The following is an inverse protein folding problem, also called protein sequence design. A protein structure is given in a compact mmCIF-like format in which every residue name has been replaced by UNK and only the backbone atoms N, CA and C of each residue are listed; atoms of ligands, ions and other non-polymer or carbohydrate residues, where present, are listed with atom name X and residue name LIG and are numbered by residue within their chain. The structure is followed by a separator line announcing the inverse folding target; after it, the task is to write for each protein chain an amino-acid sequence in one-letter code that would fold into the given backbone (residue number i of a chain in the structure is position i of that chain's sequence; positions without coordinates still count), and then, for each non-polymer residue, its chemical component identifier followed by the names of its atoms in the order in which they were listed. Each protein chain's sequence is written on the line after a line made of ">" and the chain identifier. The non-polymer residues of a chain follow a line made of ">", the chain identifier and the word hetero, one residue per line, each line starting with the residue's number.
data_IF_962954994162
#
_entry.id   IF_962954994162
#
_cell.length_a   1.000
_cell.length_b   1.000
_cell.length_c   1.000
_cell.angle_alpha   90.00
_cell.angle_beta   90.00
_cell.angle_gamma   90.00
#
_symmetry.space_group_name_H-M   'P 1'
#
loop_
_entity.id
_entity.type
_entity.pdbx_description
1 polymer ?
#
# COMPACT_ATOMS: atom_id res chain seq x y z
N UNK A 1 5.72 15.82 3.63
CA UNK A 1 7.19 15.99 3.92
C UNK A 1 7.10 14.21 4.68
N UNK A 2 8.09 13.58 4.20
CA UNK A 2 8.36 12.09 5.35
C UNK A 2 9.12 12.48 6.88
N UNK A 3 8.66 11.71 7.72
CA UNK A 3 8.31 11.97 9.56
C UNK A 3 10.07 11.60 9.60
N UNK A 4 10.51 12.05 10.80
CA UNK A 4 11.83 11.85 10.93
C UNK A 4 11.91 10.23 11.55
N UNK A 5 11.00 9.98 12.27
CA UNK A 5 11.24 8.05 12.51
C UNK A 5 11.08 7.46 11.08
N UNK A 6 10.39 7.27 9.89
CA UNK A 6 10.56 6.90 8.67
C UNK A 6 11.83 7.52 7.81
N UNK A 7 11.86 8.32 7.64
CA UNK A 7 13.69 8.45 6.99
C UNK A 7 14.83 8.17 7.50
N UNK A 8 14.34 7.92 9.77
CA UNK A 8 15.65 6.43 9.93
C UNK A 8 15.58 5.30 9.39
N UNK A 9 14.72 5.06 8.73
CA UNK A 9 15.25 3.48 7.95
C UNK A 9 15.42 3.64 6.85
N UNK A 10 16.06 5.13 6.00
CA UNK A 10 16.00 5.27 4.78
C UNK A 10 17.34 4.21 4.25
N UNK A 11 18.34 4.11 5.35
CA UNK A 11 19.70 3.02 4.76
C UNK A 11 19.19 1.59 4.62
N UNK A 12 18.11 0.95 5.61
CA UNK A 12 17.42 -0.09 5.58
C UNK A 12 16.93 -0.44 4.29
N UNK A 13 16.27 0.68 3.88
CA UNK A 13 15.32 0.66 3.29
C UNK A 13 15.78 1.23 1.25
N UNK A 14 16.77 1.48 1.31
CA UNK A 14 18.08 1.51 0.01
C UNK A 14 18.27 0.15 0.39
N UNK A 15 19.23 -0.17 1.23
CA UNK A 15 19.71 -1.72 0.66
C UNK A 15 18.77 -2.93 0.50
N UNK A 16 17.48 -2.45 1.30
CA UNK A 16 16.34 -4.15 0.83
C UNK A 16 15.65 -3.36 -0.84
N UNK A 17 15.08 -2.20 -1.39
CA UNK A 17 14.87 -1.65 -2.32
C UNK A 17 16.08 -2.66 -3.35
N UNK A 18 17.19 -2.18 -3.21
CA UNK A 18 18.30 -2.72 -4.01
C UNK A 18 18.46 -4.48 -4.56
N UNK A 19 18.07 -5.53 -3.18
CA UNK A 19 17.91 -6.74 -3.45
C UNK A 19 16.57 -6.97 -4.45
N UNK A 20 15.81 -6.22 -4.35
CA UNK A 20 14.71 -6.47 -5.33
C UNK A 20 14.34 -5.20 -7.00
N UNK A 21 15.16 -4.84 -7.17
CA UNK A 21 14.90 -3.84 -8.41
C UNK A 21 14.41 -2.73 -8.05
N UNK A 22 13.91 -2.46 -7.05
CA UNK A 22 13.35 -1.09 -6.63
C UNK A 22 13.91 0.82 -6.11
N UNK A 23 15.20 0.34 -6.19
CA UNK A 23 15.97 1.27 -5.80
C UNK A 23 15.67 2.71 -6.26
N UNK A 24 14.76 2.67 -7.66
CA UNK A 24 14.63 3.90 -7.95
C UNK A 24 12.70 4.41 -7.27
N UNK A 25 12.41 3.57 -6.27
CA UNK A 25 11.75 4.02 -5.57
C UNK A 25 11.68 4.00 -4.09
N UNK A 26 12.96 4.63 -3.35
CA UNK A 26 12.77 4.49 -2.24
C UNK A 26 12.31 5.36 -1.42
N UNK A 27 11.91 6.96 -2.12
CA UNK A 27 11.09 7.66 -1.59
C UNK A 27 9.74 7.17 -1.74
N UNK A 28 9.33 6.43 -2.47
CA UNK A 28 7.76 6.01 -2.67
C UNK A 28 7.31 5.11 -1.51
N UNK A 29 8.99 4.14 -1.16
CA UNK A 29 8.68 2.85 -0.26
C UNK A 29 8.80 3.63 1.05
N UNK A 30 9.14 4.65 0.85
CA UNK A 30 9.30 5.86 2.60
C UNK A 30 7.96 6.25 2.70
N UNK A 31 7.23 6.74 1.72
CA UNK A 31 5.91 7.29 1.45
C UNK A 31 4.73 6.14 2.18
N UNK A 32 4.86 5.21 1.59
CA UNK A 32 4.33 4.45 1.84
C UNK A 32 4.73 3.81 3.16
N UNK A 33 5.46 3.80 3.99
CA UNK A 33 5.60 3.25 4.94
C UNK A 33 5.48 4.69 6.22
N UNK A 34 5.47 5.89 5.81
CA UNK A 34 5.14 7.13 6.16
C UNK A 34 2.94 6.80 6.41
N UNK A 35 2.52 6.28 5.49
CA UNK A 35 0.75 6.12 5.77
C UNK A 35 0.90 4.76 6.32
N UNK A 36 1.25 3.44 6.47
CA UNK A 36 1.03 2.62 7.21
C UNK A 36 1.36 2.57 8.63
N UNK A 37 2.28 2.80 8.53
CA UNK A 37 3.09 3.06 10.55
C UNK A 37 3.53 4.48 10.78
N UNK A 38 3.88 5.37 9.96
CA UNK A 38 4.87 6.42 10.47
C UNK A 38 5.95 6.13 11.14
N UNK A 39 6.22 4.83 10.52
CA UNK A 39 7.88 4.33 11.47
C UNK A 39 7.29 3.44 12.25
N UNK A 40 6.12 3.14 13.22
CA UNK A 40 5.97 3.18 14.79
C UNK A 40 5.77 1.57 14.35
N UNK A 41 6.35 0.60 15.37
CA UNK A 41 6.13 -0.76 15.58
C UNK A 41 7.36 -0.89 14.68
N UNK A 42 6.76 -2.36 14.89
CA UNK A 42 7.36 -3.26 14.30
C UNK A 42 7.34 -3.67 12.57
N UNK A 43 6.09 -3.65 12.99
CA UNK A 43 5.53 -4.38 11.05
C UNK A 43 5.37 -2.90 10.61
N UNK A 44 6.64 -2.10 10.35
CA UNK A 44 6.42 -0.52 9.59
C UNK A 44 5.98 -0.37 8.19
N UNK A 45 5.68 -1.53 7.33
CA UNK A 45 5.24 -1.59 6.36
C UNK A 45 3.62 -1.86 6.64
N UNK A 46 3.37 -2.70 7.38
CA UNK A 46 1.99 -3.59 7.67
C UNK A 46 1.70 -4.57 6.80
N UNK A 47 3.18 -4.90 6.63
CA UNK A 47 2.95 -6.05 5.49
C UNK A 47 2.79 -7.43 6.39
N UNK A 48 2.23 -7.62 7.84
CA UNK A 48 2.08 -9.24 8.12
C UNK A 48 0.83 -9.97 7.56
N UNK A 49 0.16 -8.95 7.18
CA UNK A 49 -1.02 -9.95 6.11
C UNK A 49 -0.65 -10.28 4.85
N UNK A 50 0.14 -10.10 4.44
CA UNK A 50 0.55 -9.86 2.64
C UNK A 50 1.26 -11.65 2.58
N UNK A 51 1.06 -11.82 1.19
CA UNK A 51 1.44 -13.25 0.93
C UNK A 51 3.20 -13.68 0.85
N UNK A 52 3.58 -12.43 1.42
CA UNK A 52 5.25 -12.16 1.54
C UNK A 52 5.63 -12.88 2.48
N UNK A 53 4.76 -12.39 3.81
CA UNK A 53 5.15 -13.10 5.26
C UNK A 53 4.99 -14.40 5.11
N UNK A 54 6.02 -14.88 5.03
CA UNK A 54 6.50 -16.93 5.36
C UNK A 54 6.76 -17.28 7.08
N UNK A 55 7.55 -16.28 7.60
CA UNK A 55 8.20 -16.27 8.87
C UNK A 55 6.97 -15.89 9.88
N UNK A 56 6.11 -14.98 10.17
CA UNK A 56 5.52 -14.33 11.18
C UNK A 56 4.42 -14.65 10.62
N UNK A 57 3.18 -14.39 12.26
CA UNK A 57 1.70 -15.13 11.87
C UNK A 57 0.71 -13.90 10.77
N UNK A 58 -0.12 -14.31 10.16
CA UNK A 58 -0.40 -13.37 8.31
C UNK A 58 -1.74 -13.08 9.76
N UNK A 59 -1.49 -11.60 10.53
CA UNK A 59 -2.53 -10.94 10.92
C UNK A 59 -1.80 -9.66 11.53
N UNK A 60 -2.89 -8.86 11.91
CA UNK A 60 -2.08 -7.20 12.14
C UNK A 60 -1.47 -7.45 12.76
N UNK A 61 0.02 -6.51 12.85
CA UNK A 61 0.98 -6.59 13.62
C UNK A 61 1.56 -7.91 14.07
N UNK A 62 1.61 -8.68 12.96
CA UNK A 62 2.48 -9.83 13.15
C UNK A 62 3.67 -10.28 13.05
N UNK A 63 4.68 -9.29 12.52
CA UNK A 63 5.88 -9.16 12.11
C UNK A 63 6.14 -8.40 13.10
N UNK A 64 7.07 -8.98 14.10
CA UNK A 64 7.97 -8.63 15.11
C UNK A 64 9.39 -8.14 14.75
N UNK A 65 9.74 -8.50 13.39
CA UNK A 65 11.32 -7.91 13.15
C UNK A 65 11.11 -7.12 12.02
N UNK A 66 11.49 -5.74 11.95
CA UNK A 66 11.79 -4.37 11.36
C UNK A 66 12.34 -4.20 9.90
N UNK A 67 13.43 -5.29 9.73
CA UNK A 67 13.92 -4.97 8.50
C UNK A 67 13.38 -6.76 7.28
N UNK A 68 12.49 -7.15 8.15
CA UNK A 68 11.59 -8.23 7.42
C UNK A 68 10.11 -7.86 7.08
N UNK A 69 9.98 -6.91 7.88
CA UNK A 69 8.67 -5.89 7.22
C UNK A 69 8.81 -5.34 6.11
N UNK A 70 9.94 -4.55 5.97
CA UNK A 70 10.56 -3.88 4.78
C UNK A 70 10.81 -4.79 3.79
N UNK A 71 11.22 -5.65 3.75
CA UNK A 71 11.40 -6.51 2.70
C UNK A 71 10.16 -7.44 2.49
N UNK A 72 9.24 -7.68 3.45
CA UNK A 72 7.88 -8.42 2.76
C UNK A 72 7.12 -6.88 2.05
N UNK A 73 7.13 -5.55 2.41
CA UNK A 73 6.42 -4.68 2.28
C UNK A 73 6.81 -3.97 0.46
N UNK A 74 8.25 -4.28 0.58
CA UNK A 74 8.84 -3.95 -0.82
C UNK A 74 8.43 -4.78 -1.91
N UNK A 75 8.40 -6.47 -1.43
CA UNK A 75 8.02 -7.30 -2.71
C UNK A 75 6.21 -6.87 -2.87
N UNK A 76 5.53 -7.41 -1.92
CA UNK A 76 3.65 -6.41 -2.00
C UNK A 76 3.75 -5.69 -3.18
N UNK A 77 4.30 -4.36 -2.75
CA UNK A 77 4.52 -2.95 -3.76
C UNK A 77 5.34 -3.43 -5.11
N UNK A 78 6.07 -3.98 -4.68
CA UNK A 78 6.39 -4.67 -6.51
C UNK A 78 6.09 -5.78 -7.02
N UNK A 79 4.97 -6.13 -6.53
CA UNK A 79 4.15 -7.13 -7.18
C UNK A 79 2.95 -6.16 -7.48
N UNK A 80 2.23 -5.33 -7.13
CA UNK A 80 1.25 -4.47 -7.78
C UNK A 80 1.88 -3.90 -8.26
N UNK A 81 2.75 -3.54 -7.99
CA UNK A 81 3.58 -2.55 -9.27
C UNK A 81 3.41 -2.85 -10.75
N UNK A 82 4.46 -4.40 -10.77
CA UNK A 82 4.23 -5.51 -11.76
C UNK A 82 2.66 -5.35 -12.60
N UNK A 83 1.96 -5.32 -11.23
CA UNK A 83 0.26 -5.70 -12.27
C UNK A 83 0.14 -4.67 -12.71
N UNK A 84 0.62 -3.63 -12.10
CA UNK A 84 -0.23 -1.85 -12.89
C UNK A 84 0.94 -1.32 -14.25
N UNK A 85 2.01 -2.75 -14.56
CA UNK A 85 2.89 -1.89 -15.43
C UNK A 85 3.17 -1.01 -14.93
N UNK A 86 3.59 -0.77 -13.94
CA UNK A 86 4.63 1.06 -13.73
C UNK A 86 5.76 0.96 -14.36
N UNK A 87 6.02 1.89 -15.13
CA UNK A 87 7.39 2.27 -15.59
C UNK A 87 8.33 2.62 -15.52
N UNK A 88 8.47 3.33 -14.13
CA UNK A 88 8.88 4.27 -14.06
C UNK A 88 8.27 5.12 -12.29
N UNK A 89 9.44 5.70 -11.62
CA UNK A 89 8.82 6.44 -10.29
C UNK A 89 8.19 7.84 -10.93
N UNK A 90 8.33 8.12 -11.94
CA UNK A 90 7.62 9.40 -12.38
C UNK A 90 6.19 8.91 -13.26
N UNK A 91 5.54 7.58 -12.82
CA UNK A 91 4.55 7.16 -13.75
C UNK A 91 3.40 7.10 -13.03
N UNK A 92 2.88 8.47 -12.40
CA UNK A 92 2.07 8.09 -11.33
C UNK A 92 0.74 7.80 -11.44
N UNK A 93 0.04 7.56 -12.22
CA UNK A 93 -1.03 6.99 -13.16
C UNK A 93 -1.16 5.55 -12.73
N UNK A 94 0.06 4.52 -12.93
CA UNK A 94 0.42 3.48 -13.40
C UNK A 94 0.43 3.09 -11.43
N UNK A 95 1.57 4.13 -10.97
CA UNK A 95 1.92 3.97 -9.10
C UNK A 95 0.40 3.98 -7.97
N UNK A 96 -0.62 4.56 -8.94
CA UNK A 96 -2.14 5.11 -7.91
C UNK A 96 -2.38 4.02 -8.25
N UNK A 97 -2.66 2.85 -9.34
CA UNK A 97 -3.38 1.54 -9.47
C UNK A 97 -2.60 0.85 -8.07
N UNK A 98 -1.12 1.03 -7.95
CA UNK A 98 0.11 -0.24 -7.47
C UNK A 98 -0.83 0.25 -6.08
N UNK A 99 -0.30 1.54 -5.80
CA UNK A 99 -0.92 1.59 -4.58
C UNK A 99 -2.12 1.34 -3.70
N UNK A 100 -2.94 1.32 -4.74
CA UNK A 100 -4.06 0.93 -4.19
C UNK A 100 -4.38 -0.55 -3.97
N UNK A 101 -3.87 -1.65 -4.96
CA UNK A 101 -3.39 -3.27 -5.14
C UNK A 101 -2.66 -3.48 -3.76
N UNK A 102 -1.90 -2.83 -3.64
CA UNK A 102 -1.22 -3.10 -2.19
C UNK A 102 -2.27 -3.04 -0.67
N UNK A 103 -3.35 -1.54 -0.58
CA UNK A 103 -3.65 -1.63 0.24
C UNK A 103 -5.07 -2.82 0.07
N UNK A 104 -5.66 -2.81 -0.83
CA UNK A 104 -6.56 -3.76 -1.26
C UNK A 104 -6.53 -5.29 -1.13
N UNK A 105 -5.28 -5.56 -1.32
CA UNK A 105 -4.77 -7.23 -1.97
C UNK A 105 -4.81 -6.98 -3.47
N UNK A 106 -3.55 -7.37 -4.04
CA UNK A 106 -3.18 -6.90 -5.66
C UNK A 106 -4.10 -7.72 -6.22
N UNK A 107 -3.91 -9.41 -6.08
CA UNK A 107 -5.12 -10.03 -6.95
C UNK A 107 -6.16 -10.04 -7.17
N UNK A 108 -7.01 -9.56 -5.87
CA UNK A 108 -8.62 -8.86 -6.25
C UNK A 108 -8.59 -8.15 -6.90
N UNK A 109 -7.88 -6.90 -6.63
CA UNK A 109 -8.60 -5.65 -7.06
C UNK A 109 -7.71 -5.54 -8.40
N UNK A 110 -6.97 -5.98 -9.17
CA UNK A 110 -6.49 -6.22 -10.85
C UNK A 110 -7.27 -6.84 -11.03
N UNK A 111 -7.93 -7.90 -10.71
CA UNK A 111 -8.80 -8.95 -11.43
C UNK A 111 -10.14 -8.11 -11.73
N UNK A 112 -10.69 -7.34 -10.19
CA UNK A 112 -11.76 -6.66 -10.39
C UNK A 112 -11.68 -5.69 -11.90
N UNK A 113 -10.07 -4.94 -11.69
CA UNK A 113 -9.97 -3.58 -12.68
C UNK A 113 -10.36 -4.57 -13.74
N UNK A 114 -9.87 -5.51 -14.73
CA UNK A 114 -9.68 -6.29 -15.65
C UNK A 114 -11.30 -6.31 -16.29
N UNK A 115 -11.95 -7.09 -15.12
CA UNK A 115 -13.61 -7.55 -15.49
C UNK A 115 -14.05 -6.53 -15.98
N UNK A 116 -13.98 -5.07 -15.43
CA UNK A 116 -14.72 -4.08 -15.91
C UNK A 116 -13.96 -2.88 -16.93
N UNK A 117 -12.94 -3.13 -17.45
CA UNK A 117 -12.03 -2.51 -18.50
C UNK A 117 -11.61 -1.13 -17.74
N UNK A 118 -11.35 -1.26 -16.45
CA UNK A 118 -10.88 -0.24 -15.63
C UNK A 118 -9.55 0.17 -15.70
N UNK A 119 -8.71 0.87 -15.98
CA UNK A 119 -7.48 0.97 -16.59
C UNK A 119 -6.51 2.18 -16.03
N UNK A 120 -7.19 3.33 -15.41
CA UNK A 120 -6.54 4.38 -14.11
C UNK A 120 -7.14 4.16 -12.89
N UNK A 121 -7.02 4.76 -11.57
CA UNK A 121 -7.25 4.57 -10.64
C UNK A 121 -8.18 5.64 -10.59
N UNK A 122 -9.65 5.88 -10.30
CA UNK A 122 -10.29 7.18 -9.33
C UNK A 122 -10.86 6.65 -8.07
N UNK A 123 -11.31 7.54 -7.28
CA UNK A 123 -11.71 7.73 -6.17
C UNK A 123 -13.27 6.91 -6.31
N UNK A 124 -13.90 6.77 -7.23
CA UNK A 124 -15.87 6.43 -7.47
C UNK A 124 -15.36 4.71 -7.82
N UNK A 125 -13.91 4.60 -9.15
CA UNK A 125 -13.69 2.90 -9.14
C UNK A 125 -12.71 1.91 -7.45
N UNK A 126 -12.52 2.60 -6.97
CA UNK A 126 -11.89 2.66 -5.40
C UNK A 126 -12.80 2.37 -4.68
N UNK A 127 -13.94 3.35 -4.36
CA UNK A 127 -15.00 3.21 -3.92
C UNK A 127 -16.09 1.65 -3.75
N UNK A 128 -16.28 1.73 -5.58
CA UNK A 128 -17.14 0.18 -6.00
C UNK A 128 -16.46 -0.54 -5.74
N UNK A 129 -15.24 -1.27 -5.79
CA UNK A 129 -14.40 -2.41 -5.03
C UNK A 129 -15.07 -2.54 -4.16
N UNK A 130 -14.76 -1.26 -3.21
CA UNK A 130 -14.72 -1.36 -1.71
C UNK A 130 -15.79 -1.98 -1.30
N UNK A 131 -17.62 -1.42 -1.95
CA UNK A 131 -18.70 -1.95 -1.74
C UNK A 131 -18.56 -3.40 -1.70
N UNK A 132 -18.13 -3.99 -3.15
CA UNK A 132 -18.36 -5.52 -3.70
C UNK A 132 -17.33 -6.14 -2.26
N UNK A 133 -15.78 -6.12 -2.04
CA UNK A 133 -15.41 -6.69 -0.80
C UNK A 133 -15.59 -6.50 0.15
N UNK A 134 -16.57 -5.21 0.92
CA UNK A 134 -17.00 -5.15 2.01
C UNK A 134 -18.46 -6.31 2.01
N UNK A 135 -18.80 -7.01 0.94
CA UNK A 135 -20.05 -7.45 1.14
C UNK A 135 -21.29 -6.14 1.01
N UNK A 136 -20.88 -5.07 0.67
CA UNK A 136 -22.17 -3.86 0.83
C UNK A 136 -22.02 -3.82 2.20
N UNK A 137 -21.11 -3.62 3.35
CA UNK A 137 -21.28 -3.42 4.56
C UNK A 137 -20.51 -1.94 4.25
N UNK A 138 -21.10 -0.83 4.83
CA UNK A 138 -20.89 0.19 5.69
C UNK A 138 -20.06 0.27 6.74
N UNK A 139 -19.16 1.01 7.09
CA UNK A 139 -18.86 1.95 8.29
C UNK A 139 -19.49 2.38 8.53
N UNK A 140 -20.10 2.34 10.25
CA UNK A 140 -20.88 3.57 10.52
C UNK A 140 -20.12 4.74 10.51
N UNK A 141 -21.15 5.97 10.42
CA UNK A 141 -20.76 6.88 10.28
C UNK A 141 -20.39 7.73 11.52
N UNK A 142 -20.29 6.80 12.52
CA UNK A 142 -19.69 7.47 13.77
C UNK A 142 -17.90 6.52 14.00
N UNK A 143 -17.61 6.29 13.05
CA UNK A 143 -16.26 5.68 12.26
C UNK A 143 -15.54 6.66 12.38
N UNK A 144 -14.31 7.06 12.99
CA UNK A 144 -13.11 8.08 12.36
C UNK A 144 -12.52 7.65 11.03
N UNK A 145 -12.52 6.75 10.60
CA UNK A 145 -12.59 5.92 8.93
C UNK A 145 -13.48 6.24 7.75
N UNK A 146 -14.44 6.80 8.92
CA UNK A 146 -15.83 6.98 7.61
C UNK A 146 -15.46 7.72 6.44
N UNK A 147 -15.02 9.15 7.36
CA UNK A 147 -14.45 10.42 6.21
C UNK A 147 -12.93 9.46 5.46
N UNK A 148 -12.60 9.23 6.48
CA UNK A 148 -10.81 8.99 5.94
C UNK A 148 -10.33 8.37 5.23
N UNK A 149 -10.72 7.37 5.09
CA UNK A 149 -10.82 5.90 4.26
C UNK A 149 -12.12 5.52 3.55
N UNK A 150 -13.03 6.06 3.38
CA UNK A 150 -14.16 5.76 3.09
C UNK A 150 -15.58 5.28 3.31
N UNK A 151 -16.83 5.52 2.45
CA UNK A 151 -17.99 4.97 3.30
C UNK A 151 -17.90 2.84 3.55
N UNK A 152 -16.80 1.97 3.13
CA UNK A 152 -17.23 0.69 2.81
C UNK A 152 -16.43 0.15 3.79
N UNK A 153 -16.59 -1.04 5.05
CA UNK A 153 -16.05 -1.48 5.54
C UNK A 153 -14.94 -2.31 4.96
N UNK A 154 -13.60 -1.69 3.97
CA UNK A 154 -13.03 -3.00 3.39
C UNK A 154 -11.87 -1.38 2.68
N UNK A 155 -10.54 -1.25 3.53
CA UNK A 155 -9.36 -1.22 3.43
C UNK A 155 -9.35 0.82 3.06
N UNK A 156 -8.75 1.40 2.66
CA UNK A 156 -8.62 3.00 2.27
C UNK A 156 -9.14 2.62 0.92
N UNK A 157 -10.37 3.68 0.79
CA UNK A 157 -10.61 4.03 -0.79
C UNK A 157 -9.94 4.96 -1.25
N UNK A 158 -9.03 6.03 -0.42
CA UNK A 158 -8.14 7.39 -0.83
C UNK A 158 -6.57 6.96 -0.59
N UNK A 159 -6.65 5.76 -0.74
CA UNK A 159 -4.58 5.51 -0.27
C UNK A 159 -3.69 6.07 -0.68
N UNK A 160 -4.29 6.10 -2.72
CA UNK A 160 -3.16 5.97 -3.21
C UNK A 160 -2.93 8.21 -3.18
N UNK A 161 -3.46 8.58 -2.49
CA UNK A 161 -3.99 9.93 -2.09
C UNK A 161 -3.01 10.05 -1.00
N UNK A 162 -3.04 9.44 -0.28
CA UNK A 162 -3.10 9.53 1.50
C UNK A 162 -1.42 9.55 1.62
N UNK A 163 -0.55 8.14 0.50
CA UNK A 163 0.73 7.73 0.45
C UNK A 163 0.84 9.13 -0.58
N UNK A 164 0.83 9.57 -2.24
CA UNK A 164 1.49 10.06 -2.48
C UNK A 164 1.39 11.65 -1.95
N UNK A 165 0.51 12.30 -1.16
CA UNK A 165 1.17 13.34 -0.27
C UNK A 165 2.52 13.71 0.73
N UNK A 166 3.01 12.22 0.65
CA UNK A 166 4.71 12.66 1.04
C UNK A 166 5.06 12.38 0.16
N UNK A 167 5.22 11.86 -1.28
CA UNK A 167 5.77 11.22 -2.42
C UNK A 167 6.19 12.69 -3.13
N UNK A 168 7.51 13.56 -2.83
CA UNK A 168 7.75 14.55 -3.33
C UNK A 168 9.21 14.49 -3.62
N UNK A 169 9.30 14.25 -5.14
CA UNK A 169 10.56 14.98 -5.89
C UNK A 169 11.03 16.00 -5.46
#
# INVERSE_FOLDING_TARGET
>A
MINSACESYRSDVEQVAAKYDMSAYVDLILALMMQESSGQGTDVMQSSEGAYNTQYPQTPNGITDVDYSIACGIQELKYSMAKADVTGPNDIASIKLALQGYNFGADVYFNYLEKNGITSWSEESSKAFAEIASGETERSKEDPLYDTAGPWDYGDQYYPEHVLRYYHS
#
